data_IF_335687424104
#
_entry.id   IF_335687424104
#
_cell.length_a   1.000
_cell.length_b   1.000
_cell.length_c   1.000
_cell.angle_alpha   90.00
_cell.angle_beta   90.00
_cell.angle_gamma   90.00
#
_symmetry.space_group_name_H-M   'P 1'
#
loop_
_entity.id
_entity.type
_entity.pdbx_description
1 polymer ?
#
# COMPACT_ATOMS: atom_id res chain seq x y z
N UNK A 1 13.82 -62.12 4.53
CA UNK A 1 14.07 -62.14 5.81
C UNK A 1 14.65 -59.76 4.87
N UNK A 2 13.83 -59.52 4.70
CA UNK A 2 13.88 -58.49 3.98
C UNK A 2 13.51 -57.15 5.11
N UNK A 3 15.06 -56.21 5.15
CA UNK A 3 15.27 -55.40 6.01
C UNK A 3 13.96 -53.93 4.85
N UNK A 4 13.03 -53.45 5.80
CA UNK A 4 12.34 -52.34 5.18
C UNK A 4 13.51 -51.09 5.46
N UNK A 5 14.22 -50.34 4.96
CA UNK A 5 14.68 -49.03 5.34
C UNK A 5 13.30 -47.84 5.69
N UNK A 6 13.52 -47.39 6.69
CA UNK A 6 12.73 -46.53 6.80
C UNK A 6 13.16 -44.95 6.09
N UNK A 7 12.37 -44.52 5.30
CA UNK A 7 12.97 -43.08 4.98
C UNK A 7 13.04 -42.33 6.11
N UNK A 8 14.67 -41.57 6.32
CA UNK A 8 15.25 -40.47 7.10
C UNK A 8 13.67 -39.36 7.02
N UNK A 9 13.44 -38.79 7.98
CA UNK A 9 12.75 -37.67 7.76
C UNK A 9 13.37 -36.65 8.12
N UNK A 10 13.77 -36.03 7.20
CA UNK A 10 14.80 -34.33 6.83
C UNK A 10 14.13 -33.58 8.12
N UNK A 11 15.33 -33.17 9.18
CA UNK A 11 14.40 -32.39 10.27
C UNK A 11 14.31 -31.23 9.43
N UNK A 12 12.95 -30.76 9.98
CA UNK A 12 12.79 -29.22 9.51
C UNK A 12 13.22 -28.46 10.88
N UNK A 13 14.89 -27.81 10.32
CA UNK A 13 15.05 -26.77 10.84
C UNK A 13 13.93 -25.65 11.44
N UNK A 14 14.30 -26.10 12.75
CA UNK A 14 13.75 -25.08 13.82
C UNK A 14 14.71 -23.97 13.74
N UNK A 15 13.81 -22.74 13.11
CA UNK A 15 14.42 -21.34 13.15
C UNK A 15 14.13 -20.84 14.63
N UNK A 16 14.85 -20.35 14.92
CA UNK A 16 14.97 -19.64 16.21
C UNK A 16 13.62 -19.41 16.50
N UNK A 17 12.46 -18.84 17.64
CA UNK A 17 12.03 -17.99 17.62
C UNK A 17 12.27 -17.03 17.59
N UNK A 18 11.18 -15.90 16.55
CA UNK A 18 11.16 -14.51 16.55
C UNK A 18 11.16 -14.16 18.24
N UNK A 19 12.08 -13.30 18.55
CA UNK A 19 12.07 -12.25 19.96
C UNK A 19 10.73 -11.34 20.00
N UNK A 20 9.73 -11.25 20.54
CA UNK A 20 8.88 -10.29 20.83
C UNK A 20 8.24 -9.06 20.06
N UNK A 21 9.83 -8.30 20.26
CA UNK A 21 10.21 -7.25 19.08
C UNK A 21 10.13 -7.21 18.17
N UNK A 22 10.53 -8.14 17.16
CA UNK A 22 10.58 -8.51 15.87
C UNK A 22 9.88 -9.04 15.25
N UNK A 23 8.83 -9.90 16.08
CA UNK A 23 7.68 -10.10 16.28
C UNK A 23 6.30 -9.29 15.89
N UNK A 24 6.67 -8.33 16.63
CA UNK A 24 5.57 -7.27 17.02
C UNK A 24 5.75 -6.13 15.60
N UNK A 25 7.20 -5.78 15.37
CA UNK A 25 7.95 -5.20 14.13
C UNK A 25 7.50 -5.79 12.78
N UNK A 26 7.33 -7.00 12.83
CA UNK A 26 6.89 -7.79 11.17
C UNK A 26 5.30 -7.69 11.04
N UNK A 27 4.72 -7.83 12.28
CA UNK A 27 3.31 -7.67 12.15
C UNK A 27 2.32 -6.20 11.79
N UNK A 28 3.28 -5.14 11.50
CA UNK A 28 3.02 -4.01 10.93
C UNK A 28 3.19 -3.89 9.61
N UNK A 29 3.29 -5.06 9.29
CA UNK A 29 4.17 -4.83 7.63
C UNK A 29 5.07 -3.94 7.11
N UNK A 30 6.27 -4.30 7.98
CA UNK A 30 7.29 -2.88 7.49
C UNK A 30 7.75 -2.48 6.15
N UNK A 31 7.51 -3.60 4.99
CA UNK A 31 7.23 -2.66 3.66
C UNK A 31 6.63 -1.82 2.92
N UNK A 32 5.30 -1.85 3.30
CA UNK A 32 4.34 -1.24 3.31
C UNK A 32 4.43 0.29 4.13
N UNK A 33 4.69 0.01 4.89
CA UNK A 33 4.86 0.96 6.11
C UNK A 33 6.19 2.01 5.76
N UNK A 34 7.38 1.34 5.33
CA UNK A 34 8.44 2.10 5.21
C UNK A 34 8.20 2.65 3.92
N UNK A 35 7.77 2.13 2.62
CA UNK A 35 6.96 2.88 1.55
C UNK A 35 6.36 3.43 1.53
N UNK A 36 5.21 3.83 1.59
CA UNK A 36 4.59 5.32 2.19
C UNK A 36 4.67 6.25 3.03
N UNK A 37 5.77 6.37 4.13
CA UNK A 37 6.21 7.17 4.95
C UNK A 37 7.25 7.60 4.12
N UNK A 38 8.45 6.85 3.62
CA UNK A 38 8.87 7.45 2.34
C UNK A 38 9.23 8.24 1.47
N UNK A 39 7.82 7.54 0.65
CA UNK A 39 7.17 8.58 -0.35
C UNK A 39 6.89 10.09 -0.17
N UNK A 40 6.06 10.27 1.48
CA UNK A 40 5.09 10.83 1.54
C UNK A 40 6.41 12.37 2.43
N UNK A 41 7.55 11.77 2.77
CA UNK A 41 8.51 12.45 3.02
C UNK A 41 9.39 13.04 1.84
N UNK A 42 9.62 11.99 0.81
CA UNK A 42 10.26 12.76 -0.74
C UNK A 42 9.06 13.37 -0.88
N UNK A 43 8.11 13.83 -0.77
CA UNK A 43 6.80 14.35 -1.18
C UNK A 43 6.95 15.90 -0.71
N UNK A 44 7.22 15.62 0.71
CA UNK A 44 7.47 16.86 1.58
C UNK A 44 8.67 17.75 0.81
N UNK A 45 9.63 16.69 1.03
CA UNK A 45 10.64 17.69 0.42
C UNK A 45 10.65 18.37 -1.12
N UNK A 46 10.06 17.61 -1.97
CA UNK A 46 9.82 17.69 -3.46
C UNK A 46 8.99 19.31 -3.49
N UNK A 47 7.75 19.06 -2.25
CA UNK A 47 7.29 20.15 -2.48
C UNK A 47 7.35 21.33 -1.53
N UNK A 48 9.00 21.62 -1.03
CA UNK A 48 9.60 22.36 -0.30
C UNK A 48 8.91 22.82 1.07
N UNK A 49 8.42 21.62 1.88
CA UNK A 49 8.69 21.75 3.29
C UNK A 49 9.69 21.83 4.00
N UNK A 50 9.86 22.67 5.12
CA UNK A 50 10.90 22.97 5.86
C UNK A 50 11.22 21.54 6.49
N UNK A 51 12.63 21.00 6.76
CA UNK A 51 12.87 19.73 7.42
C UNK A 51 11.90 19.65 8.98
N UNK A 52 12.04 20.37 9.58
CA UNK A 52 11.06 19.87 10.85
C UNK A 52 9.48 20.20 10.68
N UNK A 53 9.05 20.50 8.69
CA UNK A 53 7.54 19.99 8.71
C UNK A 53 7.51 19.01 8.04
N UNK A 54 8.88 18.22 7.31
CA UNK A 54 9.15 17.17 6.36
C UNK A 54 9.26 15.92 7.71
N UNK A 55 10.03 16.30 8.89
CA UNK A 55 10.19 15.38 9.45
C UNK A 55 8.87 15.40 11.11
N UNK A 56 7.73 15.65 11.19
CA UNK A 56 6.64 15.73 11.89
C UNK A 56 5.40 14.98 10.57
N UNK A 57 5.50 15.76 9.27
CA UNK A 57 4.34 14.57 8.53
C UNK A 57 4.49 13.87 8.78
N UNK A 58 5.94 13.11 8.67
CA UNK A 58 6.82 11.73 8.31
C UNK A 58 6.13 10.83 9.76
N UNK A 59 6.41 11.73 10.79
CA UNK A 59 5.62 11.15 11.88
C UNK A 59 4.44 10.79 11.87
N UNK A 60 3.62 11.88 11.95
CA UNK A 60 2.44 11.51 11.50
C UNK A 60 1.50 10.38 10.34
N UNK A 61 2.47 10.20 9.28
CA UNK A 61 2.32 9.24 8.61
C UNK A 61 2.88 7.80 9.17
N UNK A 62 3.55 7.79 9.89
CA UNK A 62 4.36 6.55 9.83
C UNK A 62 3.53 6.04 11.35
N UNK A 63 2.73 6.89 12.21
CA UNK A 63 2.40 6.25 13.20
C UNK A 63 1.18 5.93 13.20
N UNK A 64 0.21 6.39 11.64
CA UNK A 64 -0.87 6.13 11.02
C UNK A 64 -0.76 4.82 10.63
N UNK A 65 0.43 4.42 9.18
CA UNK A 65 0.81 3.02 9.06
C UNK A 65 1.13 2.27 10.18
N UNK A 66 1.78 2.67 10.67
CA UNK A 66 2.14 1.52 12.38
C UNK A 66 0.39 0.93 12.51
N UNK A 67 -0.43 1.94 12.85
CA UNK A 67 -1.49 1.68 13.29
C UNK A 67 -2.44 0.94 12.14
N UNK A 68 -2.27 1.19 11.06
CA UNK A 68 -3.54 -0.01 10.20
C UNK A 68 -2.49 -0.96 10.10
N UNK A 69 -1.31 -1.45 9.65
CA UNK A 69 -0.66 -2.07 9.75
C UNK A 69 -0.63 -3.58 11.28
N UNK A 70 -0.85 -2.76 12.36
CA UNK A 70 -0.87 -4.07 13.73
C UNK A 70 -2.47 -3.95 13.28
N UNK A 71 -3.46 -2.66 13.05
CA UNK A 71 -4.66 -3.30 13.14
C UNK A 71 -5.50 -4.23 12.10
N UNK A 72 -4.60 -4.45 11.02
CA UNK A 72 -4.71 -5.40 10.05
C UNK A 72 -4.35 -7.28 10.60
N UNK A 73 -3.23 -7.19 11.10
CA UNK A 73 -2.64 -8.36 11.68
C UNK A 73 -3.64 -8.95 12.92
N UNK A 74 -4.37 -8.15 13.99
CA UNK A 74 -4.59 -8.41 14.59
C UNK A 74 -6.27 -8.17 14.40
N UNK A 75 -6.62 -7.79 13.45
CA UNK A 75 -7.89 -8.69 12.93
C UNK A 75 -8.13 -9.62 12.04
N UNK A 76 -6.98 -10.11 11.44
CA UNK A 76 -6.73 -11.34 10.84
C UNK A 76 -6.35 -11.99 11.60
N UNK A 77 -6.05 -12.18 12.53
CA UNK A 77 -4.61 -12.91 12.92
C UNK A 77 -5.56 -14.57 13.59
N UNK A 78 -7.03 -14.44 13.89
CA UNK A 78 -7.72 -15.96 13.66
C UNK A 78 -7.97 -16.73 12.57
N UNK A 79 -7.94 -15.67 11.59
CA UNK A 79 -8.57 -16.21 9.90
C UNK A 79 -7.23 -17.01 9.39
N UNK A 80 -5.88 -16.24 9.16
CA UNK A 80 -4.37 -16.53 9.26
C UNK A 80 -4.29 -17.58 10.27
N UNK A 81 -4.12 -18.15 11.08
CA UNK A 81 -4.09 -19.31 12.00
C UNK A 81 -4.84 -20.48 11.48
N UNK A 82 -6.65 -20.01 10.64
CA UNK A 82 -6.97 -21.60 10.29
C UNK A 82 -6.53 -21.63 9.26
N UNK A 83 -6.41 -20.80 7.82
CA UNK A 83 -5.47 -20.99 6.67
C UNK A 83 -3.72 -21.61 6.71
N UNK A 84 -3.14 -21.67 8.05
CA UNK A 84 -2.29 -22.05 8.40
C UNK A 84 -1.02 -21.41 7.94
N UNK A 85 -1.25 -20.16 7.82
CA UNK A 85 -0.25 -18.57 7.65
C UNK A 85 0.82 -18.56 8.95
N UNK A 86 1.58 -19.57 9.01
CA UNK A 86 2.27 -19.62 10.72
C UNK A 86 3.43 -18.89 10.50
N UNK A 87 3.49 -17.96 9.23
CA UNK A 87 4.53 -17.14 8.55
C UNK A 87 4.32 -15.61 9.43
N UNK A 88 3.00 -15.38 9.49
CA UNK A 88 2.69 -14.17 10.39
C UNK A 88 2.69 -14.29 11.96
N UNK A 89 3.19 -13.41 12.22
CA UNK A 89 3.95 -13.22 13.68
C UNK A 89 2.72 -14.06 14.78
N UNK A 90 1.41 -12.84 14.82
CA UNK A 90 0.23 -13.37 15.67
C UNK A 90 -0.31 -14.32 15.28
N UNK A 91 -0.59 -14.88 14.45
CA UNK A 91 -1.10 -16.37 13.60
C UNK A 91 -0.21 -17.40 14.12
N UNK A 92 0.97 -17.24 14.22
CA UNK A 92 2.37 -17.89 14.62
C UNK A 92 2.52 -18.06 16.32
N UNK A 93 1.54 -17.51 16.95
CA UNK A 93 2.21 -17.33 18.39
C UNK A 93 3.00 -16.44 18.68
N UNK A 94 3.79 -16.17 17.89
CA UNK A 94 5.06 -15.34 18.40
C UNK A 94 4.66 -13.94 19.23
N UNK A 95 3.85 -13.40 19.01
CA UNK A 95 2.96 -12.23 19.33
C UNK A 95 1.34 -12.48 19.87
N UNK A 96 0.67 -12.13 21.02
CA UNK A 96 -0.74 -12.34 21.30
C UNK A 96 -1.13 -11.01 20.91
N UNK A 97 -2.68 -11.60 20.08
CA UNK A 97 -3.52 -10.80 19.27
C UNK A 97 -3.63 -9.26 20.43
N UNK A 98 -3.58 -9.62 21.73
CA UNK A 98 -3.98 -8.13 22.44
C UNK A 98 -2.82 -7.18 22.37
N UNK A 99 -1.59 -7.94 22.35
CA UNK A 99 -0.17 -7.34 22.34
C UNK A 99 -0.06 -6.05 21.01
N UNK A 100 -0.55 -6.86 20.07
CA UNK A 100 -0.70 -6.62 18.63
C UNK A 100 -2.31 -5.39 18.26
N UNK A 101 -3.06 -5.61 19.19
CA UNK A 101 -4.43 -4.26 19.55
C UNK A 101 -3.60 -3.14 20.18
N UNK A 102 -3.36 -3.78 21.36
CA UNK A 102 -2.23 -2.82 22.09
C UNK A 102 -0.99 -1.37 21.36
N UNK A 103 -0.58 -2.31 20.55
CA UNK A 103 0.48 -1.60 19.76
C UNK A 103 -0.45 -0.55 18.55
N UNK A 104 -1.26 -1.41 18.12
CA UNK A 104 -2.22 -0.50 16.84
C UNK A 104 -2.68 0.92 17.50
N UNK A 105 -3.83 0.52 18.88
CA UNK A 105 -4.18 1.77 19.54
C UNK A 105 -2.85 3.01 20.23
N UNK A 106 -2.17 2.19 20.27
CA UNK A 106 -0.82 2.83 20.97
C UNK A 106 -0.50 4.15 19.66
N UNK A 107 -0.24 3.55 18.55
CA UNK A 107 0.30 4.23 17.66
C UNK A 107 -1.21 5.16 16.64
N UNK A 108 -2.21 4.90 16.82
CA UNK A 108 -3.36 5.67 16.43
C UNK A 108 -3.75 6.97 17.49
N UNK A 109 -3.51 6.19 19.08
CA UNK A 109 -3.47 7.79 19.93
C UNK A 109 -2.32 8.81 19.72
N UNK A 110 -0.88 8.63 19.32
CA UNK A 110 -0.22 9.10 18.93
C UNK A 110 -0.05 9.79 18.04
N UNK A 111 -0.78 9.11 16.88
CA UNK A 111 -1.44 9.64 15.23
C UNK A 111 -2.24 10.91 15.42
N UNK A 112 -2.85 10.68 16.14
CA UNK A 112 -4.06 12.17 16.47
C UNK A 112 -3.53 13.39 16.54
N UNK A 113 -2.25 13.39 17.31
CA UNK A 113 -2.09 14.64 17.89
C UNK A 113 -0.99 15.13 16.60
N UNK A 114 0.08 14.36 16.53
CA UNK A 114 0.55 14.18 15.24
C UNK A 114 0.11 14.83 14.01
N UNK A 115 -0.84 14.20 13.09
CA UNK A 115 -1.71 14.65 12.60
C UNK A 115 -2.29 16.00 12.70
N UNK A 116 -2.84 16.26 13.75
CA UNK A 116 -3.68 18.15 13.85
C UNK A 116 -2.39 19.06 13.72
N UNK A 117 -1.07 18.55 14.35
CA UNK A 117 -0.08 19.39 14.66
C UNK A 117 0.80 19.50 12.60
N UNK A 118 0.38 18.51 12.23
CA UNK A 118 0.52 19.16 11.00
C UNK A 118 -0.50 20.71 10.12
N UNK A 119 -1.48 20.70 10.49
CA UNK A 119 -2.30 21.89 10.55
C UNK A 119 -3.79 20.78 10.70
N UNK A 120 -4.65 21.66 10.78
CA UNK A 120 -6.38 21.76 11.37
C UNK A 120 -7.19 20.20 9.48
N UNK A 121 -6.73 21.13 8.49
CA UNK A 121 -7.31 20.50 6.99
C UNK A 121 -6.58 19.14 6.76
N UNK A 122 -4.91 19.45 6.75
CA UNK A 122 -4.02 18.11 6.51
C UNK A 122 -3.80 16.88 7.72
N UNK A 123 -3.99 17.45 8.86
CA UNK A 123 -4.17 16.37 9.65
C UNK A 123 -6.30 15.74 9.80
N UNK A 124 -6.66 16.45 9.18
CA UNK A 124 -8.24 15.81 9.24
C UNK A 124 -8.54 14.92 8.06
N UNK A 125 -7.38 15.23 6.97
CA UNK A 125 -7.38 14.93 5.53
C UNK A 125 -6.25 13.22 6.12
N UNK A 126 -5.46 13.52 6.69
CA UNK A 126 -4.30 12.22 7.22
C UNK A 126 -5.58 10.96 7.83
N UNK A 127 -6.19 11.64 9.47
CA UNK A 127 -7.01 10.74 10.14
C UNK A 127 -8.65 10.34 8.84
N UNK A 128 -8.79 11.04 8.37
CA UNK A 128 -9.79 10.52 7.64
C UNK A 128 -9.38 9.30 6.89
N UNK A 129 -8.33 9.35 5.70
CA UNK A 129 -7.26 8.29 5.24
C UNK A 129 -6.55 7.43 6.37
N UNK A 130 -6.65 7.32 7.67
CA UNK A 130 -6.57 6.07 8.44
C UNK A 130 -7.56 5.55 8.91
N UNK A 131 -8.67 6.76 9.06
CA UNK A 131 -10.20 6.02 9.92
C UNK A 131 -10.79 4.81 8.40
N UNK A 132 -10.28 5.21 7.19
CA UNK A 132 -10.54 4.35 6.22
C UNK A 132 -10.16 3.57 6.01
N UNK A 133 -8.79 3.24 5.94
CA UNK A 133 -7.86 2.08 6.13
C UNK A 133 -7.92 1.17 7.30
N UNK A 134 -8.32 1.54 8.39
CA UNK A 134 -9.38 0.86 9.48
C UNK A 134 -10.24 0.26 9.04
N UNK A 135 -11.10 1.13 8.35
CA UNK A 135 -12.44 0.20 7.99
C UNK A 135 -12.34 -0.38 6.87
N UNK A 136 -11.09 -0.25 6.09
CA UNK A 136 -10.86 -1.39 5.06
C UNK A 136 -10.40 -2.86 5.80
N UNK A 137 -9.53 -2.49 6.77
CA UNK A 137 -9.05 -4.03 8.26
C UNK A 137 -10.47 -4.35 8.54
N UNK A 138 -11.60 -3.92 8.92
CA UNK A 138 -12.56 -4.26 9.77
C UNK A 138 -13.31 -4.50 9.07
N UNK A 139 -14.13 -4.19 8.02
CA UNK A 139 -15.33 -4.59 7.14
C UNK A 139 -14.54 -4.34 5.56
N UNK A 140 -14.21 -3.26 4.97
CA UNK A 140 -14.43 -2.71 3.85
C UNK A 140 -13.92 -3.88 2.94
N UNK A 141 -12.69 -4.62 3.18
CA UNK A 141 -12.36 -5.83 2.48
C UNK A 141 -12.71 -6.80 2.09
N UNK A 142 -13.96 -7.30 2.59
CA UNK A 142 -14.72 -8.33 1.94
C UNK A 142 -15.80 -7.30 1.53
N UNK A 143 -15.78 -6.55 0.98
CA UNK A 143 -16.98 -6.07 -0.13
C UNK A 143 -16.34 -5.23 -1.35
N UNK A 144 -17.53 -5.25 -2.38
CA UNK A 144 -17.01 -4.42 -3.26
C UNK A 144 -16.14 -3.38 -3.34
N UNK A 145 -16.94 -2.85 -1.87
CA UNK A 145 -16.03 -1.28 -2.04
C UNK A 145 -14.42 -1.67 -1.54
N UNK A 146 -13.87 -2.50 -1.36
CA UNK A 146 -12.69 -2.49 -1.27
C UNK A 146 -11.26 -1.88 -1.29
N UNK A 147 -11.59 -1.44 -2.92
CA UNK A 147 -10.70 -0.42 -3.25
C UNK A 147 -10.62 1.04 -2.86
N UNK A 148 -11.85 1.34 -1.97
CA UNK A 148 -12.41 2.81 -2.06
C UNK A 148 -11.47 3.59 -0.61
N UNK A 149 -11.00 2.23 0.33
CA UNK A 149 -9.67 3.27 1.73
C UNK A 149 -8.61 3.38 0.75
N UNK A 150 -7.75 2.78 -0.51
CA UNK A 150 -6.78 3.19 -0.96
C UNK A 150 -7.00 4.45 -2.13
N UNK A 151 -7.89 4.40 -2.53
CA UNK A 151 -8.03 5.24 -3.38
C UNK A 151 -8.62 6.98 -2.25
N UNK A 152 -8.61 6.99 -1.32
CA UNK A 152 -8.61 7.85 0.00
C UNK A 152 -7.40 8.13 0.48
N UNK A 153 -6.85 7.22 0.92
CA UNK A 153 -5.19 7.22 1.53
C UNK A 153 -4.66 7.73 0.96
N UNK A 154 -4.32 6.78 -0.86
CA UNK A 154 -3.48 7.36 -1.83
C UNK A 154 -3.06 9.05 -1.97
N UNK A 155 -4.48 9.36 -2.80
CA UNK A 155 -5.65 9.87 -3.55
C UNK A 155 -5.20 11.36 -1.92
N UNK A 156 -5.26 11.07 -1.18
CA UNK A 156 -5.27 12.32 -0.04
C UNK A 156 -3.43 12.36 0.50
N UNK A 157 -2.73 11.72 -0.08
CA UNK A 157 -1.39 12.12 0.18
C UNK A 157 -0.97 13.15 -0.07
N UNK A 158 -0.72 13.84 -1.67
CA UNK A 158 -0.75 14.95 -1.81
C UNK A 158 -1.53 16.17 -0.75
N UNK A 159 -2.68 16.27 -0.70
CA UNK A 159 -3.46 17.10 0.01
C UNK A 159 -2.66 16.97 1.81
N UNK A 160 -2.11 16.07 1.93
CA UNK A 160 -1.70 16.00 3.42
C UNK A 160 -0.58 16.96 3.30
N UNK A 161 0.44 16.85 2.02
CA UNK A 161 1.90 17.56 1.99
C UNK A 161 1.26 18.93 1.88
N UNK A 162 -0.01 19.31 0.98
CA UNK A 162 0.12 20.60 0.62
C UNK A 162 -0.37 21.41 1.22
N UNK A 163 -1.47 21.18 2.38
CA UNK A 163 -2.11 21.87 3.65
C UNK A 163 -1.05 21.39 4.52
N UNK A 164 0.11 20.97 4.70
CA UNK A 164 1.07 21.33 5.56
C UNK A 164 2.27 22.39 4.71
N UNK A 165 2.09 23.01 3.93
CA UNK A 165 2.27 24.18 3.76
C UNK A 165 2.07 25.45 4.31
N UNK A 166 3.00 26.36 4.48
CA UNK A 166 2.16 28.04 4.97
C UNK A 166 1.42 28.21 3.62
N UNK A 167 -0.20 28.98 4.24
CA UNK A 167 -1.15 29.50 3.35
C UNK A 167 -2.04 27.91 3.01
N UNK A 168 -1.38 27.03 3.54
CA UNK A 168 -2.77 25.52 3.47
C UNK A 168 -3.42 25.44 1.91
N UNK A 169 -2.48 25.26 0.90
CA UNK A 169 -3.03 25.27 -0.79
C UNK A 169 -3.54 24.21 -0.94
N UNK A 170 -4.69 23.63 -1.28
CA UNK A 170 -5.18 22.52 -2.06
C UNK A 170 -4.74 22.14 -3.04
N UNK A 171 -3.71 21.08 -3.43
CA UNK A 171 -3.20 20.43 -3.97
C UNK A 171 -3.72 20.41 -5.70
N UNK A 172 -2.89 20.37 -6.89
CA UNK A 172 -3.46 19.98 -8.32
C UNK A 172 -4.08 19.41 -8.08
N UNK A 173 -5.32 18.92 -9.26
CA UNK A 173 -6.12 17.70 -9.66
C UNK A 173 -5.48 16.66 -9.44
N UNK A 174 -4.60 16.82 -10.50
CA UNK A 174 -4.13 15.52 -11.11
C UNK A 174 -3.14 15.01 -10.13
N UNK A 175 -2.67 15.52 -9.51
CA UNK A 175 -1.69 15.21 -8.10
C UNK A 175 -2.61 13.92 -7.22
N UNK A 176 -3.89 14.29 -6.96
CA UNK A 176 -4.94 13.87 -6.09
C UNK A 176 -5.57 12.40 -7.09
N UNK A 177 -5.39 12.69 -8.30
CA UNK A 177 -5.96 11.56 -9.29
C UNK A 177 -5.17 11.21 -9.37
N UNK A 178 -4.35 10.92 -9.58
CA UNK A 178 -3.04 10.28 -9.69
C UNK A 178 -2.43 9.08 -8.34
N UNK A 179 -2.58 9.62 -7.10
CA UNK A 179 -2.38 9.42 -6.19
C UNK A 179 -3.53 8.10 -6.35
N UNK A 180 -4.72 8.59 -6.30
CA UNK A 180 -5.98 7.74 -6.65
C UNK A 180 -5.85 6.64 -7.23
N UNK A 181 -5.51 6.70 -8.46
CA UNK A 181 -5.56 5.58 -9.57
C UNK A 181 -3.99 4.72 -9.23
N UNK A 182 -3.35 5.34 -8.34
CA UNK A 182 -1.77 4.51 -7.99
C UNK A 182 -2.57 3.57 -6.55
N UNK A 183 -3.71 4.01 -5.95
CA UNK A 183 -4.17 3.70 -4.62
C UNK A 183 -5.31 2.34 -5.03
N UNK A 184 -6.17 2.60 -6.50
CA UNK A 184 -6.79 1.24 -7.04
C UNK A 184 -5.74 0.41 -7.20
N UNK A 185 -4.39 0.74 -8.10
CA UNK A 185 -3.20 -0.33 -8.42
C UNK A 185 -2.47 -1.38 -7.54
N UNK A 186 -2.36 -0.63 -6.03
CA UNK A 186 -1.44 -0.83 -4.88
C UNK A 186 -2.83 -2.01 -4.50
N UNK A 187 -4.32 -1.48 -4.50
CA UNK A 187 -4.97 -2.69 -3.83
C UNK A 187 -4.82 -3.72 -4.63
N UNK A 188 -4.98 -3.55 -6.10
CA UNK A 188 -5.24 -4.74 -6.53
C UNK A 188 -3.78 -5.59 -6.95
N UNK A 189 -2.73 -4.90 -6.64
CA UNK A 189 -1.69 -5.64 -6.60
C UNK A 189 -1.43 -6.64 -5.06
N UNK A 190 -1.69 -6.01 -4.12
CA UNK A 190 -1.64 -6.45 -2.63
C UNK A 190 -2.52 -7.86 -2.42
N UNK A 191 -3.51 -7.75 -3.01
CA UNK A 191 -4.94 -8.51 -2.59
C UNK A 191 -4.59 -9.95 -3.56
N UNK A 192 -3.61 -9.69 -4.79
CA UNK A 192 -3.19 -10.75 -6.31
C UNK A 192 -2.51 -11.69 -5.46
N UNK A 193 -1.94 -11.94 -4.51
CA UNK A 193 -1.19 -13.15 -3.74
C UNK A 193 -2.20 -13.70 -3.22
N UNK A 194 -3.08 -13.49 -2.47
CA UNK A 194 -3.63 -13.82 -1.28
C UNK A 194 -5.35 -14.39 -2.01
N UNK A 195 -5.66 -14.28 -3.13
CA UNK A 195 -7.23 -14.26 -3.46
C UNK A 195 -7.50 -15.59 -3.26
N UNK A 196 -7.11 -16.94 -3.01
CA UNK A 196 -7.46 -18.28 -3.66
C UNK A 196 -7.18 -18.25 -1.58
N UNK A 197 -6.40 -18.18 -0.91
CA UNK A 197 -6.25 -17.96 0.84
C UNK A 197 -7.68 -17.18 1.50
N UNK A 198 -7.98 -16.13 0.74
CA UNK A 198 -8.85 -14.98 1.56
C UNK A 198 -10.72 -15.75 0.89
N UNK A 199 -10.53 -16.27 -0.12
CA UNK A 199 -11.72 -16.82 -0.84
C UNK A 199 -12.02 -17.87 0.04
N UNK A 200 -11.48 -19.11 0.59
CA UNK A 200 -11.28 -19.82 1.75
C UNK A 200 -12.30 -19.30 2.93
N UNK A 201 -11.35 -18.18 3.50
CA UNK A 201 -11.92 -17.43 4.61
C UNK A 201 -12.87 -16.59 4.21
N UNK A 202 -13.61 -16.53 3.42
CA UNK A 202 -14.88 -15.77 3.32
C UNK A 202 -14.66 -14.45 2.57
N UNK A 203 -13.36 -13.81 2.27
CA UNK A 203 -13.40 -12.67 2.07
C UNK A 203 -13.78 -12.25 0.64
N UNK A 204 -14.62 -11.30 0.32
CA UNK A 204 -14.68 -11.37 -0.90
C UNK A 204 -14.90 -9.39 -1.79
N UNK A 205 -13.53 -9.00 -1.25
CA UNK A 205 -13.42 -7.87 -2.25
C UNK A 205 -13.51 -7.27 -3.84
N UNK A 206 -12.94 -6.35 -4.23
CA UNK A 206 -13.13 -6.97 -5.64
C UNK A 206 -12.34 -7.23 -6.48
N UNK A 207 -10.69 -7.81 -5.90
CA UNK A 207 -10.11 -8.50 -6.83
C UNK A 207 -10.45 -9.88 -6.95
N UNK A 208 -10.95 -10.35 -5.67
CA UNK A 208 -11.61 -11.73 -4.94
C UNK A 208 -13.27 -12.04 -6.59
N UNK A 209 -13.84 -10.99 -6.73
CA UNK A 209 -14.50 -11.01 -7.56
C UNK A 209 -14.43 -11.14 -8.86
N UNK A 210 -13.28 -10.11 -9.00
CA UNK A 210 -12.94 -10.32 -10.59
C UNK A 210 -11.58 -11.38 -10.89
N UNK A 211 -11.61 -12.56 -9.99
CA UNK A 211 -10.60 -13.54 -9.83
C UNK A 211 -9.23 -13.59 -9.81
N UNK A 212 -8.42 -14.51 -10.27
CA UNK A 212 -7.25 -14.13 -10.37
C UNK A 212 -6.33 -13.06 -11.81
N UNK A 213 -6.74 -13.91 -12.77
CA UNK A 213 -7.02 -13.62 -13.77
C UNK A 213 -7.14 -12.29 -14.63
N UNK A 214 -8.65 -11.86 -13.53
CA UNK A 214 -9.12 -10.47 -13.93
C UNK A 214 -8.57 -9.51 -13.25
N UNK A 215 -8.36 -9.69 -11.91
CA UNK A 215 -7.27 -9.05 -11.09
C UNK A 215 -5.57 -9.05 -11.97
N UNK A 216 -5.17 -9.54 -12.72
CA UNK A 216 -3.86 -9.23 -13.45
C UNK A 216 -3.95 -8.56 -14.46
N UNK A 217 -5.41 -8.59 -15.48
CA UNK A 217 -6.22 -7.99 -16.31
C UNK A 217 -6.48 -6.20 -16.05
N UNK A 218 -7.00 -6.28 -14.98
CA UNK A 218 -7.42 -4.76 -14.59
C UNK A 218 -5.78 -4.14 -14.19
N UNK A 219 -4.48 -4.92 -13.15
CA UNK A 219 -3.93 -4.10 -12.56
C UNK A 219 -3.41 -2.88 -13.61
N UNK A 220 -3.05 -3.70 -14.99
CA UNK A 220 -2.13 -1.70 -16.00
C UNK A 220 -2.92 -1.03 -16.11
N UNK A 221 -4.36 -0.82 -16.11
CA UNK A 221 -5.24 0.13 -16.27
C UNK A 221 -5.45 1.30 -15.59
N UNK A 222 -5.15 1.19 -14.36
CA UNK A 222 -4.91 2.38 -13.09
C UNK A 222 -3.49 2.93 -13.27
N UNK A 223 -2.78 1.81 -13.54
CA UNK A 223 -1.02 2.55 -13.71
C UNK A 223 -0.98 3.08 -14.46
N UNK A 224 -0.96 2.85 -16.02
CA UNK A 224 -1.48 3.29 -17.12
C UNK A 224 -1.96 4.55 -17.03
N UNK A 225 -3.60 4.84 -16.56
CA UNK A 225 -4.19 6.27 -16.37
C UNK A 225 -3.18 7.02 -15.53
N UNK A 226 -2.60 6.28 -13.94
CA UNK A 226 -2.07 7.27 -13.65
C UNK A 226 -0.93 8.21 -14.26
N UNK A 227 0.17 7.18 -15.13
CA UNK A 227 1.39 7.52 -15.89
C UNK A 227 0.82 9.12 -16.73
N UNK A 228 -1.01 8.71 -17.79
CA UNK A 228 -1.62 9.73 -18.54
C UNK A 228 -1.86 10.63 -17.77
N UNK A 229 -2.51 10.76 -16.44
CA UNK A 229 -2.63 11.93 -15.82
C UNK A 229 -1.57 12.40 -15.44
N UNK A 230 -0.40 12.00 -14.99
CA UNK A 230 0.94 12.75 -14.19
C UNK A 230 1.46 13.49 -15.75
N UNK A 231 1.71 13.01 -16.86
CA UNK A 231 2.07 13.32 -18.45
C UNK A 231 1.11 14.63 -18.69
N UNK A 232 0.19 14.80 -19.02
CA UNK A 232 -0.89 15.41 -19.48
C UNK A 232 -1.80 16.08 -18.57
N UNK A 233 -1.71 15.91 -17.11
CA UNK A 233 -2.16 17.10 -16.52
C UNK A 233 -1.59 18.38 -15.54
N UNK A 234 -0.44 18.43 -15.62
CA UNK A 234 -0.35 19.60 -15.54
C UNK A 234 -0.17 20.24 -16.58
N UNK A 235 -0.70 21.88 -16.52
CA UNK A 235 -0.35 22.92 -17.02
C UNK A 235 -0.97 22.63 -18.73
N UNK A 236 -2.10 21.84 -18.61
CA UNK A 236 -2.75 21.34 -20.23
C UNK A 236 -1.96 21.46 -21.02
N UNK A 237 -0.82 20.38 -21.04
CA UNK A 237 -0.07 20.07 -21.88
C UNK A 237 0.06 19.01 -23.11
N UNK A 238 0.87 19.94 -24.55
CA UNK A 238 -0.15 19.09 -25.43
C UNK A 238 0.46 17.75 -25.69
N UNK A 239 -0.15 16.66 -26.10
CA UNK A 239 0.45 15.48 -26.63
C UNK A 239 1.78 15.69 -27.67
N UNK A 240 2.83 15.81 -27.17
CA UNK A 240 3.89 15.55 -27.79
C UNK A 240 4.96 14.32 -27.94
N UNK A 241 5.49 14.18 -28.86
CA UNK A 241 5.95 12.93 -28.96
C UNK A 241 6.59 12.28 -27.79
N UNK A 242 7.39 13.19 -27.20
CA UNK A 242 8.26 12.49 -26.08
C UNK A 242 7.67 11.77 -24.73
N UNK A 243 6.00 12.52 -24.71
CA UNK A 243 4.96 12.25 -23.79
C UNK A 243 4.43 11.31 -24.20
N UNK A 244 3.84 10.78 -25.18
CA UNK A 244 3.24 10.03 -26.14
C UNK A 244 4.22 8.53 -25.95
N UNK A 245 5.42 8.37 -26.24
CA UNK A 245 6.39 7.63 -26.34
C UNK A 245 6.88 6.89 -25.18
N UNK A 246 6.57 7.90 -23.84
CA UNK A 246 6.41 7.49 -22.38
C UNK A 246 5.32 6.39 -22.10
N UNK A 247 4.15 6.74 -22.78
CA UNK A 247 2.91 6.73 -22.04
C UNK A 247 2.49 5.03 -22.78
N UNK A 248 3.00 5.42 -23.94
CA UNK A 248 3.15 3.98 -24.76
C UNK A 248 3.87 2.87 -24.27
N UNK A 249 5.17 3.39 -23.87
CA UNK A 249 6.25 2.79 -22.72
C UNK A 249 5.91 1.81 -22.04
N UNK A 250 5.07 2.86 -21.08
CA UNK A 250 3.98 1.90 -19.78
C UNK A 250 2.94 1.42 -20.00
N UNK A 251 2.59 1.36 -20.89
CA UNK A 251 1.57 0.66 -21.33
C UNK A 251 2.16 -0.60 -21.64
N UNK A 252 3.02 -0.44 -22.34
CA UNK A 252 3.26 -1.99 -23.29
C UNK A 252 3.93 -2.72 -22.18
N UNK A 253 4.47 -1.97 -20.98
CA UNK A 253 5.63 -2.64 -19.97
C UNK A 253 4.29 -3.18 -19.00
N UNK A 254 2.90 -2.33 -18.68
CA UNK A 254 2.07 -2.90 -18.11
C UNK A 254 1.60 -4.25 -18.59
N UNK A 255 0.91 -4.04 -19.53
CA UNK A 255 0.38 -5.23 -19.93
C UNK A 255 0.83 -5.97 -20.94
N UNK A 256 2.45 -6.03 -20.87
CA UNK A 256 2.81 -7.37 -21.55
C UNK A 256 2.97 -8.39 -20.19
N UNK A 257 3.35 -7.75 -18.80
CA UNK A 257 3.29 -8.38 -17.37
C UNK A 257 2.39 -9.76 -17.61
N UNK A 258 0.71 -9.11 -17.48
CA UNK A 258 -0.16 -10.27 -17.82
C UNK A 258 -0.12 -11.51 -18.90
N UNK A 259 0.18 -10.52 -20.32
CA UNK A 259 0.76 -11.66 -21.34
C UNK A 259 1.87 -12.56 -21.23
N UNK A 260 2.67 -12.05 -20.22
CA UNK A 260 3.95 -13.27 -20.39
C UNK A 260 3.68 -14.48 -19.29
N UNK A 261 2.43 -13.69 -18.07
CA UNK A 261 2.51 -13.79 -16.97
C UNK A 261 2.25 -15.76 -17.52
N UNK A 262 2.33 -16.46 -18.82
CA UNK A 262 2.16 -17.76 -18.78
C UNK A 262 3.68 -18.64 -18.88
N UNK A 263 4.65 -17.46 -18.99
CA UNK A 263 5.82 -18.17 -18.96
C UNK A 263 6.52 -18.03 -17.73
N UNK A 264 6.63 -17.05 -17.22
CA UNK A 264 6.91 -16.14 -16.23
C UNK A 264 6.16 -15.84 -15.01
N UNK A 265 5.99 -16.54 -14.07
CA UNK A 265 4.27 -15.91 -13.21
C UNK A 265 4.74 -14.90 -12.44
N UNK A 266 5.71 -14.51 -12.06
CA UNK A 266 5.81 -13.19 -11.53
C UNK A 266 6.05 -11.41 -12.83
N UNK A 267 5.93 -11.80 -14.03
CA UNK A 267 6.09 -10.83 -14.98
C UNK A 267 5.04 -9.63 -14.55
N UNK A 268 4.03 -10.21 -14.41
CA UNK A 268 2.94 -9.05 -14.35
C UNK A 268 3.08 -8.37 -12.72
N UNK A 269 3.19 -8.84 -12.03
CA UNK A 269 3.73 -8.12 -10.48
C UNK A 269 4.97 -7.50 -10.87
N UNK A 270 6.12 -7.93 -11.56
CA UNK A 270 7.26 -6.98 -12.08
C UNK A 270 7.24 -5.60 -12.95
N UNK A 271 5.94 -6.08 -13.86
CA UNK A 271 5.26 -5.32 -14.72
C UNK A 271 4.85 -4.22 -14.15
N UNK A 272 4.23 -4.24 -13.02
CA UNK A 272 3.30 -3.10 -12.24
C UNK A 272 4.30 -2.63 -11.54
N UNK A 273 5.29 -3.47 -10.88
CA UNK A 273 6.37 -2.52 -10.09
C UNK A 273 7.18 -1.50 -10.63
N UNK A 274 7.50 -2.29 -11.84
CA UNK A 274 7.80 -0.81 -12.86
C UNK A 274 7.48 0.04 -13.42
N UNK A 275 6.23 0.00 -13.47
CA UNK A 275 4.92 1.20 -13.95
C UNK A 275 4.83 2.12 -12.57
N UNK A 276 4.69 1.74 -11.04
CA UNK A 276 4.79 2.23 -10.30
C UNK A 276 5.42 2.90 -10.02
N UNK A 277 6.69 2.64 -10.31
CA UNK A 277 8.36 3.10 -9.87
C UNK A 277 8.45 4.43 -10.81
N UNK A 278 8.11 4.48 -11.90
CA UNK A 278 8.42 5.34 -12.82
C UNK A 278 7.04 6.01 -12.66
N UNK A 279 5.84 6.01 -12.40
CA UNK A 279 5.01 7.24 -11.82
C UNK A 279 5.36 7.63 -10.70
N UNK A 280 5.53 7.33 -9.67
CA UNK A 280 6.54 7.56 -8.49
C UNK A 280 7.17 8.67 -8.68
N UNK A 281 8.49 8.38 -9.85
CA UNK A 281 9.41 9.05 -10.01
C UNK A 281 8.79 10.52 -10.36
N UNK A 282 8.03 10.23 -11.64
CA UNK A 282 7.47 11.29 -12.60
C UNK A 282 6.64 11.93 -11.34
N UNK A 283 5.63 11.93 -10.08
CA UNK A 283 5.31 12.15 -9.24
C UNK A 283 5.86 13.45 -8.68
N UNK A 284 7.19 12.31 -7.72
CA UNK A 284 8.43 13.40 -7.23
C UNK A 284 9.04 14.51 -7.83
N UNK A 285 9.25 14.25 -9.46
CA UNK A 285 9.53 15.05 -10.33
C UNK A 285 9.25 16.31 -10.27
N UNK A 286 7.76 16.41 -10.39
CA UNK A 286 6.63 17.63 -9.94
C UNK A 286 6.28 18.02 -8.15
N UNK A 287 7.24 17.66 -7.60
CA UNK A 287 7.02 18.00 -6.09
C UNK A 287 6.93 19.33 -6.16
N UNK A 288 7.45 20.51 -6.91
CA UNK A 288 7.24 21.81 -7.26
C UNK A 288 6.18 22.49 -7.71
N UNK A 289 5.47 21.41 -8.44
CA UNK A 289 3.82 21.93 -8.97
C UNK A 289 3.25 21.54 -8.60
N UNK A 290 2.97 20.63 -7.59
CA UNK A 290 1.77 19.86 -6.32
C UNK A 290 0.61 21.09 -6.06
N UNK A 291 0.94 22.18 -6.46
CA UNK A 291 -0.11 23.66 -5.55
C UNK A 291 -0.85 24.10 -7.30
#
# INVERSE_FOLDING_TARGET
MDTVERPRRRGVSASRPLGRVAALVLSCHPGPVAAVSAMTVALCVGAGLSPARCFLVGCAVLTGQLSVGWCNDAVDARRDAQVGRRGKPAAGGAVSPREVWGAAFTALVLCVPLSLACGALAGTVHLAAVAAAWLYNVRLKATALSWLPYVIGFGGLPAVVTLSLPGHPWPAWWAMTAGALLGVAAHLADALPDIADDEVTGVRGLPHRLGVAGTRLALPVPLTAASAVLLLGPGGAAFDGPRMTVLVGVALVGFAGPLLGRYWRKAAFAGAVCVAAADLALLLARGNTLV
#
